data_IF_907121735760
#
_entry.id   IF_907121735760
#
_cell.length_a   1.000
_cell.length_b   1.000
_cell.length_c   1.000
_cell.angle_alpha   90.00
_cell.angle_beta   90.00
_cell.angle_gamma   90.00
#
_symmetry.space_group_name_H-M   'P 1'
#
loop_
_entity.id
_entity.type
_entity.pdbx_description
1 polymer ?
#
# COMPACT_ATOMS: atom_id res chain seq x y z
N UNK A 1 22.26 -24.01 -19.37
CA UNK A 1 21.26 -22.54 -19.00
C UNK A 1 20.08 -23.39 -17.71
N UNK A 2 19.82 -22.38 -16.76
CA UNK A 2 19.35 -22.89 -15.52
C UNK A 2 18.80 -21.24 -14.48
N UNK A 3 18.15 -21.45 -13.85
CA UNK A 3 17.75 -20.63 -13.25
C UNK A 3 18.96 -19.66 -12.30
N UNK A 4 18.30 -18.77 -12.60
CA UNK A 4 19.79 -17.71 -11.67
C UNK A 4 18.31 -16.76 -10.94
N UNK A 5 19.58 -16.71 -9.64
CA UNK A 5 18.89 -15.77 -8.61
C UNK A 5 19.54 -14.56 -8.36
N UNK A 6 18.53 -13.52 -8.22
CA UNK A 6 18.90 -12.34 -8.12
C UNK A 6 18.38 -11.58 -6.66
N UNK A 7 19.04 -10.62 -5.77
CA UNK A 7 18.71 -9.83 -5.11
C UNK A 7 17.73 -8.62 -5.20
N UNK A 8 16.94 -8.97 -4.84
CA UNK A 8 15.93 -7.65 -4.80
C UNK A 8 15.63 -7.11 -3.11
N UNK A 9 15.40 -5.73 -3.09
CA UNK A 9 15.11 -5.28 -1.83
C UNK A 9 13.71 -5.13 -2.08
N UNK A 10 12.70 -5.68 -0.62
CA UNK A 10 11.30 -5.44 -0.55
C UNK A 10 11.09 -3.95 0.40
N UNK A 11 10.38 -3.53 0.00
CA UNK A 11 10.17 -1.98 0.47
C UNK A 11 8.53 -1.74 0.82
N UNK A 12 7.95 -1.76 1.68
CA UNK A 12 6.47 -1.83 2.10
C UNK A 12 6.39 -0.37 2.47
N UNK A 13 4.71 -0.08 1.20
CA UNK A 13 4.81 1.50 1.25
C UNK A 13 3.32 1.54 1.90
N UNK A 14 3.92 2.87 2.93
CA UNK A 14 2.20 3.17 3.35
C UNK A 14 1.64 4.65 3.11
N UNK A 15 0.36 4.82 3.03
CA UNK A 15 -0.33 5.91 3.27
C UNK A 15 -0.35 6.38 4.75
N UNK A 16 0.28 7.61 4.60
CA UNK A 16 -0.19 8.85 6.11
C UNK A 16 -1.22 9.10 6.03
N UNK A 17 -2.16 9.01 6.99
CA UNK A 17 -3.47 9.87 6.84
C UNK A 17 -3.06 11.11 6.28
N UNK A 18 -4.11 12.36 5.71
CA UNK A 18 -3.96 13.90 5.64
C UNK A 18 -4.58 14.48 6.35
N UNK A 19 -4.94 13.70 7.29
CA UNK A 19 -6.33 14.44 8.25
C UNK A 19 -5.09 14.73 9.38
N UNK A 20 -4.16 13.45 10.41
CA UNK A 20 -3.90 13.63 11.34
C UNK A 20 -2.33 14.25 11.73
N UNK A 21 -1.75 13.68 10.37
CA UNK A 21 -0.36 13.32 10.04
C UNK A 21 0.49 12.29 10.96
N UNK A 22 -0.34 11.51 11.79
CA UNK A 22 0.32 10.90 12.08
C UNK A 22 0.02 9.70 12.57
N UNK A 23 -0.92 8.55 12.14
CA UNK A 23 -1.67 7.82 11.40
C UNK A 23 -1.78 7.23 10.17
N UNK A 24 -1.28 5.75 10.09
CA UNK A 24 -1.97 5.42 8.28
C UNK A 24 -2.78 5.11 8.62
N UNK A 25 -3.00 4.94 7.01
CA UNK A 25 -4.23 4.21 6.36
C UNK A 25 -4.62 2.88 6.36
N UNK A 26 -5.45 2.33 6.69
CA UNK A 26 -5.95 0.60 6.76
C UNK A 26 -6.77 0.19 6.19
N UNK A 27 -7.17 -0.85 5.12
CA UNK A 27 -7.99 -1.05 4.66
C UNK A 27 -9.43 -1.60 5.21
N UNK A 28 -10.47 -0.87 5.28
CA UNK A 28 -11.57 -1.39 6.00
C UNK A 28 -12.37 -2.66 5.35
N UNK A 29 -12.05 -3.92 6.24
CA UNK A 29 -12.35 -5.02 5.80
C UNK A 29 -11.65 -5.41 4.46
N UNK A 30 -12.63 -5.78 4.00
CA UNK A 30 -12.00 -6.82 2.08
C UNK A 30 -13.48 -6.53 1.34
N UNK A 31 -13.35 -4.90 1.76
CA UNK A 31 -14.65 -4.27 0.67
C UNK A 31 -13.83 -3.15 -0.02
N UNK A 32 -14.68 -3.68 -1.65
CA UNK A 32 -14.13 -2.74 -2.81
C UNK A 32 -15.11 -2.15 -3.36
N UNK A 33 -14.98 -0.86 -3.61
CA UNK A 33 -16.33 -0.03 -4.48
C UNK A 33 -16.00 -0.80 -5.85
N UNK A 34 -17.67 -1.03 -6.10
CA UNK A 34 -17.21 -0.88 -8.06
C UNK A 34 -17.40 -0.16 -8.77
N UNK A 35 -16.79 0.58 -8.45
CA UNK A 35 -16.03 2.12 -9.16
C UNK A 35 -14.93 1.75 -10.38
N UNK A 36 -15.01 2.84 -11.27
CA UNK A 36 -13.66 2.33 -12.32
C UNK A 36 -13.31 3.70 -12.18
N UNK A 37 -11.65 3.80 -11.99
CA UNK A 37 -11.06 2.59 -11.25
C UNK A 37 -11.76 2.07 -10.19
N UNK A 38 -11.49 0.73 -9.47
CA UNK A 38 -11.77 -0.24 -8.35
C UNK A 38 -11.44 0.52 -7.42
N UNK A 39 -11.75 1.31 -5.65
CA UNK A 39 -11.58 1.77 -5.16
C UNK A 39 -11.43 1.02 -4.21
N UNK A 40 -10.65 1.11 -2.82
CA UNK A 40 -10.83 0.95 -1.37
C UNK A 40 -10.30 1.60 -0.34
N UNK A 41 -11.57 1.66 0.29
CA UNK A 41 -12.06 2.42 1.52
C UNK A 41 -10.76 2.16 2.50
N UNK A 42 -10.40 3.42 2.82
CA UNK A 42 -9.24 3.14 3.93
C UNK A 42 -9.58 4.21 5.68
N UNK A 43 -9.45 3.50 6.30
CA UNK A 43 -9.42 4.79 7.85
C UNK A 43 -8.42 4.94 8.33
N UNK A 44 -8.47 6.01 8.51
CA UNK A 44 -6.80 6.03 9.57
C UNK A 44 -7.14 5.43 10.82
N UNK A 45 -5.99 4.62 11.40
CA UNK A 45 -5.81 3.86 12.54
C UNK A 45 -5.51 5.09 13.92
N UNK A 46 -5.42 6.14 13.16
CA UNK A 46 -5.55 7.15 15.17
C UNK A 46 -6.60 7.80 15.15
N UNK A 47 -7.48 8.95 14.30
CA UNK A 47 -8.31 9.80 13.83
C UNK A 47 -9.34 9.28 13.32
N UNK A 48 -9.44 8.23 12.71
CA UNK A 48 -10.76 7.40 12.33
C UNK A 48 -11.04 7.94 10.60
N UNK A 49 -10.14 9.04 10.20
CA UNK A 49 -10.22 9.51 8.97
C UNK A 49 -10.50 8.60 7.59
N UNK A 50 -11.62 8.65 7.04
CA UNK A 50 -11.98 7.62 6.06
C UNK A 50 -11.80 7.89 4.30
N UNK A 51 -10.66 7.83 3.85
CA UNK A 51 -10.04 8.14 2.37
C UNK A 51 -10.54 6.77 1.57
N UNK A 52 -10.63 6.82 -0.21
CA UNK A 52 -10.80 5.63 -0.73
C UNK A 52 -9.59 6.00 -1.72
N UNK A 53 -8.34 4.80 -1.86
CA UNK A 53 -7.78 4.96 -2.34
C UNK A 53 -8.08 3.77 -3.42
N UNK A 54 -6.99 3.86 -4.96
CA UNK A 54 -7.12 2.81 -5.91
C UNK A 54 -5.96 1.95 -5.57
N UNK A 55 -5.12 1.31 -4.56
CA UNK A 55 -4.50 0.55 -3.86
C UNK A 55 -4.96 0.19 -2.21
N UNK A 56 -4.43 -0.89 -2.04
CA UNK A 56 -4.51 -1.29 -0.63
C UNK A 56 -3.31 -1.01 -0.21
N UNK A 57 -3.49 -0.44 1.15
CA UNK A 57 -2.07 0.06 1.29
C UNK A 57 -2.20 -0.98 2.95
N UNK A 58 -1.45 -1.14 3.36
CA UNK A 58 0.50 -0.81 2.85
C UNK A 58 0.38 -1.81 1.80
N UNK A 59 1.33 -1.91 0.40
CA UNK A 59 1.81 -2.84 -0.66
C UNK A 59 3.41 -3.10 -0.38
N UNK A 60 3.59 -4.12 -0.89
CA UNK A 60 4.83 -4.03 -1.40
C UNK A 60 5.55 -3.68 -2.49
N UNK A 61 6.40 -3.51 -2.91
CA UNK A 61 7.31 -3.34 -3.64
C UNK A 61 8.78 -3.94 -4.15
N UNK A 62 9.14 -4.42 -5.00
CA UNK A 62 9.88 -5.56 -5.00
C UNK A 62 11.48 -4.55 -6.28
N UNK A 63 12.73 -4.12 -5.73
CA UNK A 63 13.42 -3.30 -6.49
C UNK A 63 14.62 -4.21 -6.83
N UNK A 64 15.38 -4.44 -8.03
CA UNK A 64 16.34 -5.08 -8.39
C UNK A 64 17.43 -3.92 -7.56
N UNK A 65 17.84 -5.16 -6.83
CA UNK A 65 19.48 -4.66 -6.04
C UNK A 65 20.77 -4.82 -7.53
N UNK A 66 21.23 -4.44 -8.01
CA UNK A 66 22.55 -4.02 -8.70
C UNK A 66 23.70 -3.45 -8.46
N UNK A 67 24.78 -4.14 -8.16
CA UNK A 67 25.81 -3.97 -7.62
C UNK A 67 27.09 -3.44 -8.93
N UNK A 68 27.36 -2.03 -8.79
CA UNK A 68 27.91 -1.59 -9.79
C UNK A 68 29.45 -1.53 -9.26
#
# INVERSE_FOLDING_TARGET
MGEIRHEVRTFLVDMVCESCGAGYMRPVGNIALSTYPIQYPHKCNKCGYIQNYTKNYPYEVYEYWEEK
#
